data_IF_925164067218
#
_entry.id   IF_925164067218
#
_cell.length_a   1.000
_cell.length_b   1.000
_cell.length_c   1.000
_cell.angle_alpha   90.00
_cell.angle_beta   90.00
_cell.angle_gamma   90.00
#
_symmetry.space_group_name_H-M   'P 1'
#
loop_
_entity.id
_entity.type
_entity.pdbx_description
1 polymer ?
#
# COMPACT_ATOMS: atom_id res chain seq x y z
N UNK A 1 -9.78 10.71 -24.73
CA UNK A 1 -9.14 9.98 -23.75
C UNK A 1 -8.23 10.43 -22.99
N UNK A 2 -8.31 10.81 -21.64
CA UNK A 2 -7.19 11.43 -20.80
C UNK A 2 -7.14 10.15 -19.85
N UNK A 3 -5.44 10.42 -19.49
CA UNK A 3 -4.70 9.50 -18.37
C UNK A 3 -3.66 10.32 -17.72
N UNK A 4 -3.82 9.65 -16.02
CA UNK A 4 -3.30 10.61 -15.41
C UNK A 4 -2.08 9.86 -15.07
N UNK A 5 -0.88 10.53 -15.39
CA UNK A 5 0.78 9.61 -15.18
C UNK A 5 1.09 10.12 -13.84
N UNK A 6 1.34 9.02 -12.75
CA UNK A 6 2.11 9.11 -11.62
C UNK A 6 3.47 8.41 -11.71
N UNK A 7 4.16 9.34 -10.96
CA UNK A 7 6.03 8.99 -10.29
C UNK A 7 5.54 8.56 -9.06
N UNK A 8 5.95 6.86 -8.66
CA UNK A 8 5.65 6.74 -7.57
C UNK A 8 7.57 6.60 -7.21
N UNK A 9 8.06 7.15 -6.70
CA UNK A 9 9.10 6.99 -6.34
C UNK A 9 9.70 7.68 -4.72
N UNK A 10 10.47 6.58 -4.49
CA UNK A 10 10.77 6.90 -3.02
C UNK A 10 12.05 5.59 -2.42
N UNK A 11 12.45 5.80 -1.28
CA UNK A 11 13.47 5.20 -0.88
C UNK A 11 13.10 3.69 -0.53
N UNK A 12 11.86 3.30 -0.10
CA UNK A 12 11.01 2.38 0.23
C UNK A 12 10.15 2.44 0.25
N UNK A 13 9.35 1.04 -0.69
CA UNK A 13 7.94 0.63 -0.80
C UNK A 13 7.66 -0.15 -0.43
N UNK A 14 6.00 0.01 0.35
CA UNK A 14 5.06 -1.62 0.46
C UNK A 14 3.76 -1.67 -0.16
N UNK A 15 3.96 -2.72 -1.11
CA UNK A 15 2.18 -2.48 -1.77
C UNK A 15 1.69 -4.14 -1.54
N UNK A 16 0.97 -4.13 -0.29
CA UNK A 16 -0.35 -5.18 -0.15
C UNK A 16 -0.80 -5.71 -0.66
N UNK A 17 -1.32 -6.78 -0.63
CA UNK A 17 -2.10 -8.12 -1.36
C UNK A 17 -2.51 -8.81 -1.23
N UNK A 18 -1.84 -9.63 0.09
CA UNK A 18 -2.49 -11.13 0.61
C UNK A 18 -1.62 -11.08 1.90
N UNK A 19 -1.84 -10.28 3.29
CA UNK A 19 -1.37 -10.49 4.54
C UNK A 19 -2.21 -10.91 5.60
N UNK A 20 -2.41 -11.84 5.47
CA UNK A 20 -2.78 -12.88 6.97
C UNK A 20 -1.55 -12.57 8.36
N UNK A 21 -2.05 -12.18 9.61
CA UNK A 21 -1.49 -12.67 10.86
C UNK A 21 -0.71 -11.27 10.89
N UNK A 22 1.13 -11.59 11.08
CA UNK A 22 2.33 -10.52 11.75
C UNK A 22 2.77 -10.62 10.46
N UNK A 23 2.82 -11.30 9.61
CA UNK A 23 3.65 -11.13 7.99
C UNK A 23 2.95 -10.42 7.18
N UNK A 24 3.76 -9.22 6.61
CA UNK A 24 3.02 -8.62 5.61
C UNK A 24 4.21 -8.23 4.48
N UNK A 25 3.42 -9.17 3.74
CA UNK A 25 4.40 -9.57 2.19
C UNK A 25 3.90 -8.12 1.47
N UNK A 26 4.50 -7.78 0.49
CA UNK A 26 4.69 -6.77 -0.59
C UNK A 26 4.93 -7.11 -1.96
N UNK A 27 3.75 -6.94 -2.91
CA UNK A 27 4.01 -6.92 -4.37
C UNK A 27 5.56 -6.18 -4.80
N UNK A 28 5.84 -6.35 -5.95
CA UNK A 28 7.40 -5.92 -6.66
C UNK A 28 6.70 -4.69 -6.87
N UNK A 29 5.31 -4.39 -7.44
CA UNK A 29 4.60 -3.33 -7.90
C UNK A 29 3.68 -2.81 -7.41
N UNK A 30 3.23 -1.47 -7.36
CA UNK A 30 2.28 -0.92 -6.80
C UNK A 30 0.84 -2.11 -7.37
N UNK A 31 0.14 -1.62 -6.10
CA UNK A 31 -1.36 -2.58 -6.20
C UNK A 31 -2.23 -1.65 -6.52
N UNK A 32 -3.79 -1.98 -7.71
CA UNK A 32 -4.62 -0.74 -8.11
C UNK A 32 -5.17 -0.04 -6.94
N UNK A 33 -5.41 -1.11 -5.30
CA UNK A 33 -6.43 -0.58 -4.20
C UNK A 33 -5.07 0.44 -3.54
N UNK A 34 -3.48 0.10 -3.52
CA UNK A 34 -3.00 0.93 -2.81
C UNK A 34 -2.77 2.18 -3.54
N UNK A 35 -3.04 2.23 -4.82
CA UNK A 35 -2.61 3.23 -5.91
C UNK A 35 -4.04 4.20 -5.52
N UNK A 36 -5.60 3.66 -5.62
CA UNK A 36 -6.57 4.06 -5.25
C UNK A 36 -6.57 4.40 -4.04
N UNK A 37 -6.25 4.37 -3.17
CA UNK A 37 -6.20 4.60 -1.36
C UNK A 37 -5.65 5.61 -1.35
N UNK A 38 -4.31 6.15 -2.62
CA UNK A 38 -3.75 7.05 -2.33
C UNK A 38 -4.88 8.36 -2.89
N UNK A 39 -5.19 8.00 -4.10
CA UNK A 39 -6.32 9.33 -4.72
C UNK A 39 -7.25 9.31 -3.50
N UNK A 40 -7.77 8.76 -2.94
CA UNK A 40 -8.55 8.98 -2.22
C UNK A 40 -8.36 9.83 -0.73
N UNK A 41 -6.94 9.55 -0.49
CA UNK A 41 -6.77 10.51 0.92
C UNK A 41 -6.28 11.76 0.37
N UNK A 42 -5.99 11.66 -1.18
CA UNK A 42 -5.22 13.05 -1.96
C UNK A 42 -6.68 13.82 -2.17
N UNK A 43 -7.99 13.12 -2.08
CA UNK A 43 -9.37 13.68 -2.37
C UNK A 43 -9.89 14.09 -1.23
N UNK A 44 -8.95 14.33 -0.30
CA UNK A 44 -9.41 13.72 1.69
C UNK A 44 -10.85 13.23 1.83
N UNK A 45 -11.31 11.69 1.56
CA UNK A 45 -11.80 11.40 1.62
C UNK A 45 -11.86 10.23 2.78
N UNK A 46 -13.19 10.18 3.91
CA UNK A 46 -13.10 9.61 4.66
C UNK A 46 -12.54 8.23 4.72
N UNK A 47 -12.42 6.83 5.30
CA UNK A 47 -12.70 5.67 5.46
C UNK A 47 -13.76 4.64 4.66
N UNK A 48 -14.68 5.53 5.18
CA UNK A 48 -16.25 4.87 5.05
C UNK A 48 -16.88 5.56 3.71
N UNK A 49 -16.20 6.42 3.03
CA UNK A 49 -16.51 7.38 1.67
C UNK A 49 -16.87 6.21 0.69
N UNK A 50 -17.79 6.43 -0.29
CA UNK A 50 -18.01 5.37 -1.02
C UNK A 50 -16.60 5.50 -2.45
N UNK A 51 -16.29 4.61 -2.87
CA UNK A 51 -14.91 4.03 -3.88
C UNK A 51 -15.17 3.95 -5.20
N UNK A 52 -16.32 3.75 -5.49
CA UNK A 52 -16.48 2.49 -7.02
C UNK A 52 -16.64 3.55 -7.89
N UNK A 53 -16.41 5.25 -8.20
CA UNK A 53 -15.57 6.04 -9.24
C UNK A 53 -14.57 5.80 -9.46
N UNK A 54 -13.50 5.71 -8.57
CA UNK A 54 -11.96 5.25 -8.34
C UNK A 54 -11.41 4.13 -8.51
N UNK A 55 -12.68 2.88 -8.52
CA UNK A 55 -12.62 1.92 -8.58
C UNK A 55 -12.69 1.07 -9.82
N UNK A 56 -13.63 1.87 -10.39
CA UNK A 56 -13.97 1.70 -12.11
C UNK A 56 -12.94 2.43 -13.27
N UNK A 57 -11.59 2.98 -12.42
CA UNK A 57 -10.47 3.36 -13.27
C UNK A 57 -9.64 2.29 -13.70
N UNK A 58 -9.40 2.26 -14.89
CA UNK A 58 -8.76 1.18 -15.51
C UNK A 58 -6.65 1.92 -15.02
N UNK A 59 -6.09 0.66 -14.57
CA UNK A 59 -5.28 0.76 -13.56
C UNK A 59 -4.12 -0.07 -14.58
N UNK A 60 -2.45 0.69 -15.04
CA UNK A 60 -1.25 0.06 -15.36
C UNK A 60 -0.06 0.61 -14.84
N UNK A 61 1.18 -0.07 -14.96
CA UNK A 61 2.32 -0.42 -14.06
C UNK A 61 3.58 -0.30 -14.93
N UNK A 62 4.22 1.01 -15.17
CA UNK A 62 5.40 0.48 -15.63
C UNK A 62 7.01 0.64 -14.86
N UNK A 63 7.33 -1.01 -14.43
CA UNK A 63 8.22 -0.36 -13.41
C UNK A 63 9.82 -0.11 -14.18
N UNK A 64 10.12 1.02 -13.91
CA UNK A 64 11.62 1.28 -14.38
C UNK A 64 12.26 0.87 -13.67
N UNK A 65 12.40 0.32 -12.15
CA UNK A 65 13.58 0.12 -11.53
C UNK A 65 12.80 -0.64 -10.79
N UNK A 66 13.24 -1.88 -10.34
CA UNK A 66 12.44 -3.51 -9.95
C UNK A 66 12.57 -3.27 -8.31
N UNK A 67 13.98 -2.58 -8.07
CA UNK A 67 14.20 -2.31 -6.56
C UNK A 67 14.33 -4.06 -6.03
N UNK A 68 14.71 -3.96 -4.68
CA UNK A 68 15.35 -5.20 -4.02
C UNK A 68 13.92 -5.36 -2.90
N UNK A 69 13.46 -6.03 -2.80
CA UNK A 69 12.65 -6.96 -1.21
C UNK A 69 13.68 -6.85 0.04
N UNK A 70 12.88 -5.84 0.75
CA UNK A 70 13.90 -6.14 2.00
C UNK A 70 12.47 -6.63 3.57
N UNK A 71 13.16 -7.23 4.44
CA UNK A 71 12.47 -7.61 5.37
C UNK A 71 12.86 -6.83 6.84
N UNK A 72 11.69 -6.16 7.05
CA UNK A 72 11.55 -5.49 8.44
C UNK A 72 11.37 -6.10 9.77
N UNK A 73 11.91 -6.07 10.66
CA UNK A 73 11.73 -6.82 11.75
C UNK A 73 11.10 -5.90 12.99
N UNK A 74 9.65 -6.12 12.20
CA UNK A 74 9.23 -4.68 13.67
C UNK A 74 8.17 -5.41 14.89
N UNK A 75 8.90 -4.70 15.53
CA UNK A 75 8.26 -5.19 17.26
C UNK A 75 7.18 -4.07 17.64
N UNK A 76 6.22 -4.59 18.71
CA UNK A 76 5.11 -3.82 19.03
C UNK A 76 4.92 -4.08 20.69
N UNK A 77 4.54 -3.25 21.24
CA UNK A 77 4.26 -3.53 23.02
C UNK A 77 2.96 -2.75 23.20
N UNK A 78 2.36 -3.30 24.37
CA UNK A 78 1.34 -2.56 24.87
C UNK A 78 1.49 -1.22 26.06
N UNK A 79 0.76 -0.72 26.48
CA UNK A 79 0.74 0.63 27.55
C UNK A 79 1.48 0.04 28.31
N UNK A 80 1.44 -0.78 28.48
CA UNK A 80 2.54 -1.48 29.96
C UNK A 80 4.37 -2.24 29.45
N UNK A 81 4.57 -1.79 28.56
CA UNK A 81 5.78 -2.54 27.60
C UNK A 81 5.82 -4.19 27.76
N UNK A 82 4.77 -5.10 27.44
CA UNK A 82 5.04 -6.18 27.30
C UNK A 82 4.84 -6.32 26.15
N UNK A 83 5.95 -7.09 25.01
CA UNK A 83 5.61 -7.81 23.58
C UNK A 83 4.09 -8.10 23.55
N UNK A 84 3.68 -7.67 22.17
CA UNK A 84 2.82 -8.17 21.44
C UNK A 84 3.40 -9.21 20.82
N UNK A 85 2.50 -10.91 21.00
CA UNK A 85 2.74 -12.01 20.39
C UNK A 85 2.67 -12.17 19.17
N UNK A 86 3.43 -12.57 18.69
CA UNK A 86 4.50 -12.85 17.13
C UNK A 86 3.03 -13.86 16.73
N UNK A 87 1.87 -14.10 16.33
CA UNK A 87 1.39 -15.21 16.20
C UNK A 87 1.80 -16.02 14.44
#
# INVERSE_FOLDING_TARGET
MAVLLLRLAGPMQSWGDSSRFTTRSTRREPTKSGVLGLLAAALGRPRTAEIADLAGLRFGVRVDQPGKVMVDFQTAQDERGRPMPLS
#
